data_IF_876204998487
#
_entry.id   IF_876204998487
#
_cell.length_a   1.000
_cell.length_b   1.000
_cell.length_c   1.000
_cell.angle_alpha   90.00
_cell.angle_beta   90.00
_cell.angle_gamma   90.00
#
_symmetry.space_group_name_H-M   'P 1'
#
loop_
_entity.id
_entity.type
_entity.pdbx_description
1 polymer ?
#
# COMPACT_ATOMS: atom_id res chain seq x y z
N UNK A 1 -2.49 4.31 -24.64
CA UNK A 1 -1.30 3.79 -24.54
C UNK A 1 -1.55 2.72 -23.01
N UNK A 2 -1.54 1.49 -23.07
CA UNK A 2 -1.11 1.23 -21.61
C UNK A 2 0.22 0.94 -21.18
N UNK A 3 0.71 1.63 -20.00
CA UNK A 3 2.00 0.95 -19.65
C UNK A 3 2.47 2.58 -18.52
N UNK A 4 1.65 3.36 -18.78
CA UNK A 4 1.92 4.42 -17.04
C UNK A 4 1.50 4.64 -16.47
N UNK A 5 0.22 4.05 -16.01
CA UNK A 5 -0.70 4.41 -14.82
C UNK A 5 -0.28 2.89 -13.78
N UNK A 6 -0.16 1.73 -14.39
CA UNK A 6 0.91 0.56 -13.67
C UNK A 6 1.94 0.87 -12.71
N UNK A 7 2.87 1.99 -13.32
CA UNK A 7 3.80 2.35 -12.82
C UNK A 7 3.95 3.45 -11.53
N UNK A 8 2.99 4.11 -11.24
CA UNK A 8 2.56 5.00 -10.35
C UNK A 8 2.48 4.74 -8.94
N UNK A 9 1.54 3.83 -8.80
CA UNK A 9 1.38 3.92 -7.53
C UNK A 9 2.64 3.11 -6.60
N UNK A 10 2.74 2.22 -7.48
CA UNK A 10 4.23 1.32 -7.14
C UNK A 10 5.46 2.71 -6.67
N UNK A 11 5.47 3.60 -7.45
CA UNK A 11 6.96 5.16 -7.73
C UNK A 11 5.79 5.89 -5.77
N UNK A 12 4.52 5.83 -6.02
CA UNK A 12 4.67 6.90 -4.96
C UNK A 12 4.68 5.85 -3.28
N UNK A 13 4.73 4.52 -3.24
CA UNK A 13 4.68 3.67 -2.53
C UNK A 13 6.69 3.32 -2.02
N UNK A 14 7.13 3.80 -2.91
CA UNK A 14 8.50 3.77 -2.78
C UNK A 14 8.98 4.86 -2.01
N UNK A 15 8.21 6.08 -2.76
CA UNK A 15 8.79 7.73 -2.23
C UNK A 15 7.86 8.00 -0.98
N UNK A 16 6.87 7.47 -0.56
CA UNK A 16 6.35 7.41 0.74
C UNK A 16 7.52 6.79 1.88
N UNK A 17 8.05 5.51 1.80
CA UNK A 17 8.91 4.57 2.20
C UNK A 17 10.18 5.45 2.40
N UNK A 18 10.37 5.67 1.54
CA UNK A 18 11.71 6.57 1.31
C UNK A 18 11.96 7.73 1.99
N UNK A 19 10.28 8.17 2.64
CA UNK A 19 10.79 9.74 3.04
C UNK A 19 11.00 9.48 4.94
N UNK A 20 10.64 8.09 5.36
CA UNK A 20 10.99 8.30 6.38
C UNK A 20 12.07 7.12 6.70
N UNK A 21 12.87 7.18 7.97
CA UNK A 21 14.04 6.03 8.09
C UNK A 21 13.27 5.02 8.30
N UNK A 22 13.88 3.77 7.74
CA UNK A 22 13.59 2.68 7.70
C UNK A 22 12.21 2.48 7.61
N UNK A 23 11.09 3.11 6.76
CA UNK A 23 9.96 2.97 6.73
C UNK A 23 9.53 2.07 5.62
N UNK A 24 8.51 1.15 6.62
CA UNK A 24 7.50 -0.17 5.77
C UNK A 24 6.34 0.72 5.83
N UNK A 25 5.37 0.63 4.21
CA UNK A 25 4.52 1.46 3.99
C UNK A 25 2.99 0.00 4.42
N UNK A 26 2.58 0.45 4.89
CA UNK A 26 1.40 -0.68 5.45
C UNK A 26 -0.42 -0.09 4.86
N UNK A 27 -0.65 0.91 4.39
CA UNK A 27 -1.80 1.21 4.41
C UNK A 27 -1.79 2.35 3.37
N UNK A 28 -2.45 2.67 2.17
CA UNK A 28 -2.45 3.69 0.95
C UNK A 28 -3.89 3.36 0.64
N UNK A 29 -4.02 4.68 0.89
CA UNK A 29 -5.48 5.32 0.67
C UNK A 29 -5.83 6.37 -0.40
N UNK A 30 -6.35 6.22 -0.99
CA UNK A 30 -6.52 7.80 -2.18
C UNK A 30 -6.92 8.66 -1.62
N UNK A 31 -6.80 10.06 -1.65
CA UNK A 31 -6.96 11.51 -1.28
C UNK A 31 -7.23 11.96 -2.33
N UNK A 32 -7.68 13.14 -2.46
CA UNK A 32 -8.58 14.24 -3.73
C UNK A 32 -7.31 14.26 -4.31
N UNK A 33 -6.04 14.84 -4.19
CA UNK A 33 -5.29 15.22 -5.12
C UNK A 33 -3.59 14.69 -4.76
N UNK A 34 -3.70 13.64 -3.33
CA UNK A 34 -2.32 12.62 -3.17
C UNK A 34 -2.98 12.03 -2.59
N UNK A 35 -1.96 10.50 -2.90
CA UNK A 35 -1.83 9.67 -2.12
C UNK A 35 -1.90 9.94 -0.63
N UNK A 36 -2.93 9.26 0.22
CA UNK A 36 -2.25 9.20 1.79
C UNK A 36 -1.44 8.06 1.75
N UNK A 37 -0.38 7.81 2.39
CA UNK A 37 0.03 6.45 2.65
C UNK A 37 0.88 6.44 4.18
N UNK A 38 0.51 5.42 5.10
CA UNK A 38 0.86 5.43 6.40
C UNK A 38 2.02 4.59 6.03
N UNK A 39 3.06 4.60 7.28
CA UNK A 39 4.53 4.54 7.19
C UNK A 39 4.88 4.34 8.49
N UNK A 40 5.10 3.12 8.57
CA UNK A 40 5.77 2.35 10.05
C UNK A 40 7.21 2.53 10.09
N UNK A 41 7.61 3.60 11.43
CA UNK A 41 9.40 3.56 11.50
C UNK A 41 9.55 3.28 13.28
N UNK A 42 10.34 2.74 13.55
CA UNK A 42 10.51 2.38 15.06
C UNK A 42 9.13 2.51 15.81
N UNK A 43 8.40 1.36 15.86
CA UNK A 43 6.73 1.58 16.58
C UNK A 43 6.09 3.05 16.43
N UNK A 44 6.51 3.79 15.61
CA UNK A 44 5.48 4.61 15.12
C UNK A 44 4.90 4.28 14.14
N UNK A 45 3.86 5.21 13.90
CA UNK A 45 3.08 5.40 12.33
C UNK A 45 3.26 7.21 11.91
N UNK A 46 3.77 6.80 10.64
CA UNK A 46 3.96 8.13 9.82
C UNK A 46 3.35 8.13 9.08
N UNK A 47 2.14 9.78 8.81
CA UNK A 47 1.26 9.78 7.51
C UNK A 47 1.40 10.65 6.23
N UNK A 48 2.39 9.78 5.50
CA UNK A 48 3.03 10.94 3.95
C UNK A 48 2.04 11.18 2.79
N UNK A 49 2.11 12.04 2.22
CA UNK A 49 1.10 12.59 1.39
C UNK A 49 2.09 12.56 0.34
N UNK A 50 2.05 12.23 -0.94
CA UNK A 50 2.54 11.53 -2.23
C UNK A 50 1.78 12.04 -3.65
N UNK A 51 2.36 12.96 -4.30
CA UNK A 51 1.46 13.27 -5.98
C UNK A 51 1.13 11.85 -6.11
N UNK A 52 -0.17 11.78 -6.84
CA UNK A 52 -0.36 11.04 -7.74
C UNK A 52 0.16 9.96 -8.67
N UNK A 53 1.68 10.36 -9.16
CA UNK A 53 2.32 9.89 -10.41
C UNK A 53 3.48 9.59 -8.93
N UNK A 54 3.52 9.67 -7.84
CA UNK A 54 4.70 9.18 -7.00
C UNK A 54 6.04 10.45 -7.02
N UNK A 55 5.39 11.36 -8.00
CA UNK A 55 7.01 12.14 -8.01
C UNK A 55 7.42 13.19 -6.87
N UNK A 56 6.12 13.64 -6.52
CA UNK A 56 6.36 13.88 -5.12
C UNK A 56 6.58 14.34 -3.95
N UNK A 57 6.68 14.01 -2.83
CA UNK A 57 6.58 13.94 -1.41
C UNK A 57 6.40 15.62 -0.95
N UNK A 58 4.75 15.76 -0.31
CA UNK A 58 3.91 16.66 -0.28
C UNK A 58 4.65 17.38 1.39
N UNK A 59 4.65 15.93 2.06
CA UNK A 59 4.86 16.49 3.68
C UNK A 59 4.92 14.90 4.29
N UNK A 60 5.36 14.91 5.79
CA UNK A 60 5.47 13.83 6.49
C UNK A 60 4.99 14.59 7.63
N UNK A 61 4.22 13.26 8.20
CA UNK A 61 3.77 14.18 9.72
C UNK A 61 4.04 12.63 10.48
N UNK A 62 4.33 12.15 11.49
CA UNK A 62 4.51 10.90 12.72
C UNK A 62 3.11 11.70 13.28
N UNK A 63 2.03 10.23 13.35
CA UNK A 63 0.38 10.25 14.32
C UNK A 63 0.79 10.55 16.07
N UNK A 64 -0.06 10.73 16.31
CA UNK A 64 0.09 11.04 17.80
C UNK A 64 -0.25 9.52 18.38
N UNK A 65 -1.10 8.98 17.88
CA UNK A 65 -1.95 7.35 17.98
C UNK A 65 -1.67 6.45 16.72
N UNK A 66 -0.57 5.83 16.88
CA UNK A 66 -0.25 5.19 16.31
C UNK A 66 -1.41 4.37 16.12
N UNK A 67 -1.52 2.95 14.62
CA UNK A 67 -2.53 2.31 14.76
C UNK A 67 -2.11 0.73 15.62
N UNK A 68 -2.65 0.19 15.94
CA UNK A 68 -2.45 -1.62 16.11
C UNK A 68 -1.76 -2.26 14.60
N UNK A 69 -2.14 -1.74 13.69
CA UNK A 69 -1.49 -2.24 12.61
C UNK A 69 0.05 -2.48 12.78
N UNK A 70 0.84 -1.37 13.01
CA UNK A 70 2.06 -1.03 13.35
C UNK A 70 2.84 -3.13 13.61
N UNK A 71 1.99 -3.66 14.71
CA UNK A 71 1.90 -5.10 15.18
C UNK A 71 1.97 -5.76 13.87
N UNK A 72 1.23 -5.66 12.65
CA UNK A 72 0.60 -6.02 11.67
C UNK A 72 2.22 -6.22 10.63
N UNK A 73 2.87 -4.75 10.39
CA UNK A 73 3.57 -4.88 9.61
C UNK A 73 4.76 -5.47 10.12
N UNK A 74 5.06 -5.71 11.34
CA UNK A 74 6.40 -6.04 11.78
C UNK A 74 6.02 -7.63 12.09
N UNK A 75 5.21 -8.42 11.62
CA UNK A 75 4.77 -9.75 11.01
C UNK A 75 4.91 -9.86 9.80
N UNK A 76 5.34 -8.92 8.96
CA UNK A 76 4.87 -9.27 7.40
C UNK A 76 6.14 -9.23 6.81
N UNK A 77 6.21 -10.51 5.86
CA UNK A 77 7.47 -11.04 5.26
C UNK A 77 7.43 -9.88 3.95
N UNK A 78 6.70 -9.79 3.60
CA UNK A 78 5.88 -9.16 1.89
C UNK A 78 5.35 -7.97 2.28
N UNK A 79 6.32 -7.00 1.53
CA UNK A 79 6.21 -5.41 1.33
C UNK A 79 4.66 -5.16 0.51
N UNK A 80 4.62 -3.99 0.58
CA UNK A 80 3.27 -3.33 0.01
C UNK A 80 3.29 -3.40 -1.55
N UNK A 81 4.83 -3.16 -2.22
CA UNK A 81 4.98 -3.60 -3.26
C UNK A 81 4.89 -4.45 -3.82
N UNK A 82 5.52 -5.90 -3.34
CA UNK A 82 5.70 -6.67 -3.59
C UNK A 82 4.24 -7.66 -4.12
N UNK A 83 3.58 -7.45 -3.03
CA UNK A 83 2.14 -7.69 -2.64
C UNK A 83 1.14 -6.52 -3.68
N UNK A 84 1.36 -5.42 -4.06
CA UNK A 84 0.61 -5.06 -5.39
C UNK A 84 1.24 -5.36 -6.38
N UNK A 85 1.93 -5.62 -6.87
CA UNK A 85 2.52 -6.53 -8.12
C UNK A 85 1.96 -8.09 -8.61
N UNK A 86 2.27 -8.44 -7.55
CA UNK A 86 1.19 -9.78 -7.09
C UNK A 86 -0.16 -9.87 -7.24
N UNK A 87 -1.15 -8.65 -6.70
CA UNK A 87 -2.42 -8.67 -7.00
C UNK A 87 -2.68 -8.01 -8.81
N UNK A 88 -1.67 -7.40 -9.17
CA UNK A 88 -2.04 -7.02 -10.60
C UNK A 88 -1.62 -7.56 -11.26
N UNK A 89 -0.77 -8.66 -11.25
CA UNK A 89 -0.29 -9.88 -12.06
C UNK A 89 -1.84 -10.79 -12.02
N UNK A 90 -2.59 -11.31 -10.92
CA UNK A 90 -3.66 -11.41 -10.80
C UNK A 90 -4.75 -11.35 -11.51
N UNK A 91 -5.16 -9.54 -11.52
CA UNK A 91 -6.29 -8.97 -11.58
C UNK A 91 -5.36 -7.53 -12.33
N UNK A 92 -5.27 -7.22 -13.58
CA UNK A 92 -4.87 -6.25 -13.85
C UNK A 92 -6.05 -4.85 -13.66
N UNK A 93 -5.32 -3.94 -13.20
CA UNK A 93 -6.07 -2.73 -12.93
C UNK A 93 -5.18 -1.97 -11.90
N UNK A 94 -5.71 -0.62 -12.09
CA UNK A 94 -5.13 0.69 -11.29
C UNK A 94 -5.08 -0.15 -10.00
N UNK A 95 -4.35 0.80 -8.64
CA UNK A 95 -4.75 0.86 -7.35
C UNK A 95 -5.61 1.53 -6.87
N UNK A 96 -6.69 1.03 -6.50
CA UNK A 96 -7.91 2.23 -5.32
C UNK A 96 -7.09 2.47 -4.35
N UNK A 97 -6.84 1.23 -3.44
CA UNK A 97 -6.60 1.28 -2.20
C UNK A 97 -5.90 0.27 -2.01
N UNK A 98 -4.89 -0.15 -0.83
CA UNK A 98 -4.63 -1.01 -0.14
C UNK A 98 -4.31 -0.98 1.53
N UNK A 99 -4.20 -2.16 2.08
CA UNK A 99 -3.88 -1.53 3.66
C UNK A 99 -2.92 -3.33 4.17
N UNK A 100 -2.37 -3.32 5.11
CA UNK A 100 -2.03 -4.80 5.84
C UNK A 100 -3.17 -5.30 7.10
N UNK A 101 -3.84 -6.20 6.64
CA UNK A 101 -5.02 -6.78 7.73
C UNK A 101 -5.25 -7.89 8.41
N UNK A 102 -6.05 -8.79 9.14
CA UNK A 102 -6.07 -10.26 9.13
C UNK A 102 -7.80 -10.63 8.10
N UNK A 103 -7.16 -11.75 7.23
CA UNK A 103 -8.49 -12.01 7.03
C UNK A 103 -9.63 -12.89 7.72
N UNK A 104 -10.75 -13.26 7.68
CA UNK A 104 -11.17 -13.69 8.42
C UNK A 104 -11.03 -15.57 9.44
N UNK A 105 -9.85 -15.82 8.58
CA UNK A 105 -9.43 -16.83 9.28
C UNK A 105 -7.72 -16.80 10.11
N UNK A 106 -7.79 -15.22 10.09
CA UNK A 106 -6.98 -14.63 11.22
C UNK A 106 -5.82 -14.86 9.95
N UNK A 107 -5.29 -15.14 9.32
CA UNK A 107 -4.08 -15.15 8.36
C UNK A 107 -3.85 -13.83 7.98
N UNK A 108 -2.76 -13.27 8.36
CA UNK A 108 -2.13 -11.71 8.04
C UNK A 108 -1.95 -11.70 6.23
N UNK A 109 -2.56 -11.00 6.00
CA UNK A 109 -3.21 -10.67 4.39
C UNK A 109 -2.82 -9.00 4.28
N UNK A 110 -2.08 -9.06 2.88
CA UNK A 110 -2.52 -7.57 1.96
C UNK A 110 -3.84 -7.38 2.05
N UNK A 111 -4.76 -6.58 1.96
CA UNK A 111 -5.84 -6.42 0.80
C UNK A 111 -5.68 -5.37 0.00
N UNK A 112 -6.23 -5.60 -1.10
CA UNK A 112 -5.77 -5.03 -2.45
C UNK A 112 -6.77 -4.25 -3.14
N UNK A 113 -7.28 -3.45 -3.32
CA UNK A 113 -8.58 -2.75 -4.35
C UNK A 113 -7.89 -2.82 -5.60
N UNK A 114 -8.12 -3.17 -6.91
CA UNK A 114 -7.80 -2.51 -8.24
C UNK A 114 -8.88 -2.33 -9.15
N UNK A 115 -9.11 -1.01 -9.33
CA UNK A 115 -10.27 -0.73 -10.51
C UNK A 115 -9.56 -1.28 -11.58
N UNK A 116 -10.68 -1.89 -12.77
CA UNK A 116 -10.38 -2.27 -14.02
C UNK A 116 -9.96 -1.40 -15.22
N UNK A 117 -9.95 -1.57 -15.96
CA UNK A 117 -10.32 -1.12 -17.40
C UNK A 117 -11.69 -0.24 -17.41
N UNK A 118 -12.30 -1.19 -17.25
CA UNK A 118 -14.49 -0.71 -17.28
C UNK A 118 -14.79 0.00 -16.08
N UNK A 119 -13.68 0.37 -15.09
CA UNK A 119 -14.22 1.22 -14.09
C UNK A 119 -15.14 -0.11 -12.58
N UNK A 120 -14.77 -1.38 -13.08
CA UNK A 120 -15.13 -2.11 -12.07
C UNK A 120 -14.05 -2.15 -11.03
N UNK A 121 -14.43 -2.35 -9.96
CA UNK A 121 -13.52 -2.63 -8.14
C UNK A 121 -13.24 -4.12 -8.20
N UNK A 122 -12.24 -4.92 -8.22
CA UNK A 122 -11.62 -6.34 -7.97
C UNK A 122 -11.15 -6.01 -6.25
N UNK A 123 -11.25 -6.88 -5.33
CA UNK A 123 -10.49 -7.16 -4.09
C UNK A 123 -9.97 -8.15 -4.52
N UNK A 124 -8.46 -7.83 -4.43
CA UNK A 124 -7.29 -9.23 -4.20
C UNK A 124 -7.14 -9.07 -2.76
N UNK A 125 -6.72 -10.64 -2.25
CA UNK A 125 -5.88 -10.80 -1.06
C UNK A 125 -4.84 -11.23 -1.09
N UNK A 126 -3.33 -10.88 -1.03
CA UNK A 126 -2.19 -11.82 -0.96
C UNK A 126 -1.71 -11.85 0.14
N UNK A 127 -1.19 -12.96 0.57
CA UNK A 127 -0.75 -13.66 1.76
C UNK A 127 0.44 -12.84 2.27
N UNK A 128 0.80 -12.05 3.56
CA UNK A 128 1.73 -11.47 3.60
C UNK A 128 2.87 -11.78 4.22
N UNK A 129 3.20 -13.34 4.57
CA UNK A 129 4.03 -14.32 4.55
C UNK A 129 4.43 -14.77 3.59
N UNK A 130 3.87 -15.20 2.46
CA UNK A 130 4.41 -15.76 1.35
C UNK A 130 4.46 -14.88 -0.16
N UNK A 131 3.79 -14.04 -0.22
CA UNK A 131 2.99 -13.20 -1.59
C UNK A 131 2.42 -13.89 -2.32
N UNK A 132 1.42 -15.08 -2.09
CA UNK A 132 0.64 -15.28 -2.85
C UNK A 132 -0.58 -14.99 -2.82
N UNK A 133 -1.22 -14.47 -4.17
CA UNK A 133 -2.70 -14.30 -3.80
C UNK A 133 -3.36 -15.30 -3.49
N UNK A 134 -4.66 -15.10 -3.07
CA UNK A 134 -5.61 -15.60 -2.32
C UNK A 134 -6.94 -16.01 -3.17
#
# INVERSE_FOLDING_TARGET
MPGKEGTQPVKAIQAAAGAVSDGRVFDVEPGNDAWEIKVASHGQEHKVRVSRDGGQVFGEQQTAKPSDDLAKVGQADVDAVKALRTAQQRQPGELDEMEIDRAADGTLVWEIGLRDGKGAEHKITVDAKTGEAR
#
